data_IF_502179270819
#
_entry.id   IF_502179270819
#
_cell.length_a   1.000
_cell.length_b   1.000
_cell.length_c   1.000
_cell.angle_alpha   90.00
_cell.angle_beta   90.00
_cell.angle_gamma   90.00
#
_symmetry.space_group_name_H-M   'P 1'
#
loop_
_entity.id
_entity.type
_entity.pdbx_description
1 polymer ?
#
# COMPACT_ATOMS: atom_id res chain seq x y z
N UNK A 1 8.19 12.75 2.83
CA UNK A 1 8.42 11.05 2.30
C UNK A 1 9.28 11.12 1.49
N UNK A 2 9.55 9.20 2.16
CA UNK A 2 11.17 9.04 1.09
C UNK A 2 10.91 7.80 0.03
N UNK A 3 10.97 8.00 -1.07
CA UNK A 3 10.86 7.36 -2.17
C UNK A 3 11.99 6.96 -2.78
N UNK A 4 12.25 5.59 -3.11
CA UNK A 4 13.28 4.90 -3.61
C UNK A 4 12.61 3.73 -4.41
N UNK A 5 13.18 3.85 -5.54
CA UNK A 5 13.39 2.84 -6.76
C UNK A 5 11.94 2.73 -6.60
N UNK A 6 11.32 3.80 -6.55
CA UNK A 6 9.48 3.39 -7.14
C UNK A 6 9.21 4.49 -8.40
N UNK A 7 8.26 4.19 -8.68
CA UNK A 7 7.41 5.25 -10.04
C UNK A 7 5.94 5.44 -9.26
N UNK A 8 5.46 6.90 -8.76
CA UNK A 8 4.29 7.53 -8.52
C UNK A 8 3.84 7.99 -9.97
N UNK A 9 2.63 7.64 -10.12
CA UNK A 9 1.78 8.42 -10.91
C UNK A 9 0.70 8.75 -10.48
N UNK A 10 0.50 10.28 -10.48
CA UNK A 10 -0.37 10.88 -9.90
C UNK A 10 -1.87 11.24 -10.43
N UNK A 11 -3.19 11.19 -10.64
CA UNK A 11 -2.95 12.50 -9.07
C UNK A 11 -2.75 11.06 -7.56
N UNK A 12 -2.03 11.29 -7.00
CA UNK A 12 -1.22 10.40 -5.48
C UNK A 12 -0.94 11.73 -4.27
N UNK A 13 -1.33 11.58 -3.27
CA UNK A 13 -1.49 12.07 -2.15
C UNK A 13 -0.76 11.21 -1.39
N UNK A 14 0.68 11.90 -0.79
CA UNK A 14 1.55 10.73 0.05
C UNK A 14 1.87 11.49 1.51
N UNK A 15 1.58 11.06 2.16
CA UNK A 15 1.66 11.65 3.49
C UNK A 15 3.04 11.93 4.52
N UNK A 16 3.33 12.53 5.48
CA UNK A 16 4.88 12.75 6.03
C UNK A 16 5.33 11.25 6.38
N UNK A 17 6.64 11.17 6.60
CA UNK A 17 7.09 10.21 7.34
C UNK A 17 7.02 9.01 6.15
N UNK A 18 5.90 8.99 5.10
CA UNK A 18 5.40 7.72 4.53
C UNK A 18 6.85 7.11 3.82
N UNK A 19 7.13 6.12 3.85
CA UNK A 19 8.55 4.88 2.96
C UNK A 19 7.69 4.32 1.79
N UNK A 20 8.26 4.45 0.61
CA UNK A 20 7.87 3.56 -0.41
C UNK A 20 8.94 2.80 -0.85
N UNK A 21 9.20 2.19 -1.34
CA UNK A 21 10.49 1.35 -1.71
C UNK A 21 10.01 0.55 -2.97
N UNK A 22 10.59 0.06 -4.02
CA UNK A 22 10.46 -0.99 -5.04
C UNK A 22 9.10 -0.86 -5.32
N UNK A 23 8.31 0.50 -5.15
CA UNK A 23 6.89 0.51 -5.36
C UNK A 23 6.25 1.03 -6.58
N UNK A 24 5.43 0.85 -6.66
CA UNK A 24 4.44 1.61 -8.26
C UNK A 24 2.99 1.40 -7.61
N UNK A 25 3.30 3.74 -7.29
CA UNK A 25 1.82 4.39 -7.11
C UNK A 25 1.21 4.49 -8.22
N UNK A 26 -0.37 3.66 -8.55
CA UNK A 26 -0.84 4.54 -9.61
C UNK A 26 -1.91 5.44 -9.17
N UNK A 27 -2.11 6.18 -10.08
CA UNK A 27 -3.24 7.26 -10.10
C UNK A 27 -4.37 6.96 -9.19
N UNK A 28 -5.12 8.16 -8.31
CA UNK A 28 -6.18 7.95 -7.57
C UNK A 28 -5.86 7.31 -5.89
N UNK A 29 -4.62 6.97 -5.43
CA UNK A 29 -4.28 6.85 -4.33
C UNK A 29 -4.05 7.53 -3.35
N UNK A 30 -4.14 7.85 -1.89
CA UNK A 30 -4.26 8.59 -1.40
C UNK A 30 -3.27 7.65 -0.04
N UNK A 31 -2.28 7.97 0.56
CA UNK A 31 -1.55 7.26 1.29
C UNK A 31 -1.21 8.21 2.78
N UNK A 32 -2.03 8.17 3.96
CA UNK A 32 -1.37 8.72 5.10
C UNK A 32 -0.05 8.98 5.44
N UNK A 33 0.02 9.43 6.74
CA UNK A 33 1.13 9.76 7.16
C UNK A 33 1.48 8.51 7.85
N UNK A 34 3.05 8.08 8.01
CA UNK A 34 4.09 7.12 8.48
C UNK A 34 3.39 5.74 8.28
N UNK A 35 3.17 5.70 6.88
CA UNK A 35 2.65 4.27 5.89
C UNK A 35 4.14 3.82 5.55
N UNK A 36 4.22 2.52 5.39
CA UNK A 36 5.37 1.92 4.79
C UNK A 36 4.81 0.71 3.74
N UNK A 37 5.47 1.09 2.47
CA UNK A 37 5.26 0.17 1.23
C UNK A 37 6.14 -0.25 0.22
N UNK A 38 6.19 -1.59 0.45
CA UNK A 38 7.41 -1.90 -0.38
C UNK A 38 7.06 -3.20 -1.06
N UNK A 39 8.00 -3.20 -2.04
CA UNK A 39 7.79 -4.06 -3.32
C UNK A 39 6.44 -4.26 -3.78
N UNK A 40 5.67 -3.43 -3.84
CA UNK A 40 4.01 -3.38 -4.31
C UNK A 40 3.68 -2.57 -5.24
N UNK A 41 2.52 -2.45 -5.65
CA UNK A 41 1.45 -1.97 -6.59
C UNK A 41 0.68 -1.84 -5.89
N UNK A 42 0.31 -0.38 -6.35
CA UNK A 42 -1.20 -0.04 -5.66
C UNK A 42 -1.38 1.34 -6.28
N UNK A 43 -2.80 1.06 -6.98
CA UNK A 43 -3.56 1.82 -7.08
C UNK A 43 -4.97 2.48 -6.79
N UNK A 44 -5.57 3.81 -6.99
CA UNK A 44 -6.81 3.63 -7.02
C UNK A 44 -7.62 2.83 -5.32
N UNK A 45 -6.51 3.56 -4.55
CA UNK A 45 -6.71 2.86 -2.73
C UNK A 45 -6.46 3.97 -2.13
N UNK A 46 -7.50 4.05 -0.90
CA UNK A 46 -6.88 4.50 0.31
C UNK A 46 -6.34 3.69 1.29
N UNK A 47 -4.99 4.52 1.97
CA UNK A 47 -4.17 3.68 2.45
C UNK A 47 -4.40 4.86 4.04
N UNK A 48 -4.94 4.44 5.18
CA UNK A 48 -5.02 4.91 6.68
C UNK A 48 -3.53 4.79 7.29
N UNK A 49 -3.08 6.04 8.53
CA UNK A 49 -1.83 6.16 8.84
C UNK A 49 -1.68 4.61 9.55
N UNK A 50 0.03 4.43 9.37
CA UNK A 50 0.69 3.27 10.26
C UNK A 50 0.74 2.20 9.18
N UNK A 51 0.01 1.94 8.25
CA UNK A 51 -0.53 0.84 7.82
C UNK A 51 0.89 0.75 6.59
N UNK A 52 1.05 -0.84 6.87
CA UNK A 52 2.05 -1.39 6.17
C UNK A 52 1.72 -1.90 5.00
N UNK A 53 2.62 -2.04 4.09
CA UNK A 53 2.18 -3.29 2.98
C UNK A 53 3.38 -3.86 2.18
N UNK A 54 3.34 -4.99 1.95
CA UNK A 54 4.70 -5.45 1.97
C UNK A 54 4.38 -6.61 0.49
N UNK A 55 5.20 -6.49 -0.26
CA UNK A 55 5.18 -7.32 -1.50
C UNK A 55 3.84 -7.96 -2.07
N UNK A 56 2.92 -6.94 -2.19
CA UNK A 56 1.34 -6.89 -2.63
C UNK A 56 1.72 -6.59 -4.48
N UNK A 57 1.08 -7.96 -5.03
CA UNK A 57 2.09 -7.68 -6.22
C UNK A 57 0.62 -6.77 -7.31
N UNK A 58 -0.68 -6.74 -6.90
CA UNK A 58 -1.32 -5.61 -7.33
C UNK A 58 -2.30 -5.24 -6.04
N UNK A 59 -2.34 -4.38 -5.34
CA UNK A 59 -3.20 -3.67 -4.60
C UNK A 59 -4.15 -2.52 -5.56
N UNK A 60 -5.55 -3.33 -5.79
CA UNK A 60 -6.61 -1.86 -6.46
C UNK A 60 -7.82 -1.81 -5.57
N UNK A 61 -8.37 -0.85 -5.89
CA UNK A 61 -10.00 -0.60 -5.08
C UNK A 61 -9.96 -0.55 -4.25
N UNK A 62 -9.25 -0.44 -3.10
CA UNK A 62 -8.70 -1.31 -1.70
C UNK A 62 -8.70 0.01 -0.62
N UNK A 63 -9.57 -0.24 0.48
CA UNK A 63 -9.26 0.54 1.27
C UNK A 63 -8.67 0.06 2.94
N UNK A 64 -7.24 0.68 3.26
CA UNK A 64 -6.68 0.19 4.34
C UNK A 64 -6.76 0.86 5.30
N UNK A 65 -7.20 0.01 6.75
CA UNK A 65 -7.37 0.91 7.38
C UNK A 65 -5.99 1.10 8.69
N UNK A 66 -6.34 1.65 9.66
CA UNK A 66 -5.01 2.10 10.20
C UNK A 66 -4.06 1.20 11.06
N UNK A 67 -3.09 1.19 11.29
CA UNK A 67 -2.43 0.17 12.05
C UNK A 67 -2.35 -1.34 11.44
N UNK A 68 -2.69 -1.55 9.92
CA UNK A 68 -3.01 -2.75 9.03
C UNK A 68 -1.57 -3.14 8.60
N UNK A 69 -1.28 -3.84 8.62
CA UNK A 69 -0.28 -4.66 8.16
C UNK A 69 -0.54 -5.78 6.82
N UNK A 70 -0.17 -5.48 5.70
CA UNK A 70 -0.75 -6.75 4.55
C UNK A 70 0.28 -7.26 3.43
N UNK A 71 0.42 -8.38 3.76
CA UNK A 71 1.48 -8.73 3.19
C UNK A 71 1.37 -9.81 2.71
N UNK A 72 1.93 -10.99 1.58
CA UNK A 72 2.19 -11.79 0.77
C UNK A 72 3.07 -12.94 1.38
N UNK A 73 2.77 -14.21 1.45
CA UNK A 73 3.59 -14.89 1.33
C UNK A 73 4.11 -15.48 0.45
N UNK A 74 4.58 -16.73 0.05
CA UNK A 74 5.18 -17.11 -1.23
C UNK A 74 4.15 -17.01 -2.49
N UNK A 75 2.44 -16.63 -2.70
CA UNK A 75 2.38 -16.84 -3.58
C UNK A 75 2.08 -15.40 -4.09
N UNK A 76 1.98 -15.34 -5.62
CA UNK A 76 1.65 -13.95 -6.22
C UNK A 76 0.15 -13.52 -6.55
N UNK A 77 -0.56 -13.04 -5.87
CA UNK A 77 -2.30 -13.39 -6.09
C UNK A 77 -2.37 -12.02 -7.27
N UNK A 78 -3.27 -12.27 -8.25
CA UNK A 78 -3.45 -11.41 -9.64
C UNK A 78 -3.78 -9.77 -9.23
N UNK A 79 -4.63 -9.95 -8.24
CA UNK A 79 -4.75 -8.34 -7.91
C UNK A 79 -5.29 -8.50 -6.58
N UNK A 80 -5.79 -7.99 -6.02
CA UNK A 80 -6.04 -7.86 -4.39
C UNK A 80 -6.62 -6.57 -4.08
N UNK A 81 -8.22 -6.72 -3.44
CA UNK A 81 -9.25 -5.85 -3.43
C UNK A 81 -9.66 -6.49 -1.95
N UNK A 82 -9.52 -5.01 -1.07
CA UNK A 82 -9.82 -5.29 -0.19
C UNK A 82 -9.86 -3.81 0.91
N UNK A 83 -11.11 -4.35 1.92
CA UNK A 83 -11.69 -3.38 2.59
C UNK A 83 -11.31 -3.87 4.29
N UNK A 84 -10.36 -3.61 4.95
CA UNK A 84 -10.19 -4.05 6.46
C UNK A 84 -10.13 -2.58 6.89
N UNK A 85 -10.26 -3.30 8.32
CA UNK A 85 -10.62 -2.09 9.54
C UNK A 85 -8.92 -2.08 9.93
N UNK A 86 -9.30 -1.36 10.92
CA UNK A 86 -8.09 -0.77 11.49
C UNK A 86 -7.40 -2.01 12.83
N UNK A 87 -6.08 -1.93 12.63
CA UNK A 87 -5.27 -3.22 14.12
C UNK A 87 -5.60 -4.11 13.03
N UNK A 88 -5.49 -4.46 12.38
CA UNK A 88 -5.56 -5.60 11.32
C UNK A 88 -4.37 -5.80 10.77
N UNK A 89 -3.82 -7.33 10.86
CA UNK A 89 -2.79 -7.97 10.46
C UNK A 89 -3.20 -8.95 9.00
N UNK A 90 -3.13 -8.87 8.31
CA UNK A 90 -3.37 -9.96 6.61
C UNK A 90 -2.19 -10.41 6.07
N UNK A 91 -2.19 -11.83 6.05
CA UNK A 91 -1.11 -12.48 5.64
C UNK A 91 -1.83 -13.03 3.90
N UNK A 92 -1.30 -11.85 2.57
CA UNK A 92 -1.85 -13.35 1.35
C UNK A 92 -1.07 -14.23 0.87
N UNK A 93 -1.86 -15.03 0.43
CA UNK A 93 -1.14 -16.58 -0.54
C UNK A 93 -1.11 -16.08 -2.04
#
# INVERSE_FOLDING_TARGET
ASIRNSHIRGPVIIGANTIVTDSYIGPFTAIAPECSITGSEVENSVILERAKIDGIPRLVDSLIGRDTTVATTDRKPKATRLMIGDDCTINLD
#
